data_IF_790683286539
#
_entry.id   IF_790683286539
#
_cell.length_a   1.000
_cell.length_b   1.000
_cell.length_c   1.000
_cell.angle_alpha   90.00
_cell.angle_beta   90.00
_cell.angle_gamma   90.00
#
_symmetry.space_group_name_H-M   'P 1'
#
loop_
_entity.id
_entity.type
_entity.pdbx_description
1 polymer ?
#
# COMPACT_ATOMS: atom_id res chain seq x y z
N UNK A 1 -10.38 -16.96 26.21
CA UNK A 1 -11.33 -16.49 25.06
C UNK A 1 -10.64 -17.21 23.71
N UNK A 2 -9.55 -18.06 23.69
CA UNK A 2 -8.84 -18.91 22.70
C UNK A 2 -7.89 -19.53 23.07
N UNK A 3 -8.13 -19.83 24.32
CA UNK A 3 -6.76 -20.37 25.33
C UNK A 3 -5.25 -20.21 24.97
N UNK A 4 -4.67 -19.75 23.79
CA UNK A 4 -4.11 -19.13 22.73
C UNK A 4 -2.70 -18.53 24.21
N UNK A 5 -1.48 -18.76 24.61
CA UNK A 5 -0.51 -18.43 25.27
C UNK A 5 0.61 -17.44 24.68
N UNK A 6 -0.41 -16.35 25.38
CA UNK A 6 0.53 -14.95 24.53
C UNK A 6 1.77 -14.93 25.70
N UNK A 7 2.85 -14.48 25.14
CA UNK A 7 4.33 -14.87 25.64
C UNK A 7 4.57 -12.69 25.96
N UNK A 8 5.30 -12.85 26.54
CA UNK A 8 5.67 -11.05 26.79
C UNK A 8 6.66 -10.76 25.89
N UNK A 9 5.97 -9.63 25.29
CA UNK A 9 7.21 -9.20 24.16
C UNK A 9 8.39 -8.76 24.42
N UNK A 10 9.33 -8.62 25.63
CA UNK A 10 10.16 -7.99 25.71
C UNK A 10 11.44 -9.07 25.64
N UNK A 11 12.17 -9.37 25.48
CA UNK A 11 13.23 -10.46 24.65
C UNK A 11 13.85 -11.61 25.63
N UNK A 12 13.95 -10.93 26.93
CA UNK A 12 14.56 -11.79 28.27
C UNK A 12 13.35 -12.73 28.52
N UNK A 13 12.00 -11.92 28.56
CA UNK A 13 10.83 -12.94 29.33
C UNK A 13 9.96 -13.49 28.19
N UNK A 14 10.25 -13.28 27.04
CA UNK A 14 10.37 -14.17 25.77
C UNK A 14 10.80 -15.47 25.37
N UNK A 15 11.89 -15.22 25.76
CA UNK A 15 12.80 -16.73 25.91
C UNK A 15 13.02 -17.63 27.25
N UNK A 16 12.42 -16.66 28.14
CA UNK A 16 11.93 -18.04 29.02
C UNK A 16 10.27 -18.07 29.40
N UNK A 17 9.97 -17.86 28.38
CA UNK A 17 8.46 -18.47 27.96
C UNK A 17 7.03 -17.63 28.86
N UNK A 18 7.79 -16.29 29.65
CA UNK A 18 7.08 -15.65 30.45
C UNK A 18 5.47 -15.49 29.53
N UNK A 19 4.36 -15.84 30.25
CA UNK A 19 3.14 -15.73 29.88
C UNK A 19 2.23 -14.51 29.98
N UNK A 20 1.98 -13.90 29.59
CA UNK A 20 0.71 -12.35 29.85
C UNK A 20 -0.67 -12.58 30.34
N UNK A 21 -0.98 -12.06 31.54
CA UNK A 21 -2.01 -12.88 32.02
C UNK A 21 -3.02 -11.77 32.34
N UNK A 22 -4.26 -11.72 31.91
CA UNK A 22 -5.53 -10.52 32.08
C UNK A 22 -5.16 -9.74 33.39
N UNK A 23 -5.17 -8.49 33.26
CA UNK A 23 -4.56 -7.39 34.33
C UNK A 23 -5.33 -6.07 34.02
N UNK A 24 -7.31 -6.46 34.46
CA UNK A 24 -8.51 -5.66 34.39
C UNK A 24 -8.37 -4.86 32.91
N UNK A 25 -9.41 -3.63 32.91
CA UNK A 25 -9.80 -2.86 31.96
C UNK A 25 -8.70 -2.25 31.48
N UNK A 26 -8.45 -1.82 29.89
CA UNK A 26 -7.55 -0.41 29.29
C UNK A 26 -8.59 0.31 29.72
N UNK A 27 -7.69 1.32 30.26
CA UNK A 27 -7.87 2.57 30.72
C UNK A 27 -8.73 3.69 29.53
N UNK A 28 -8.58 3.33 28.43
CA UNK A 28 -9.44 4.18 27.38
C UNK A 28 -10.30 3.20 26.07
N UNK A 29 -11.64 3.86 26.76
CA UNK A 29 -12.62 3.51 25.82
C UNK A 29 -11.88 3.92 24.25
N UNK A 30 -11.74 3.12 23.40
CA UNK A 30 -11.78 3.40 21.88
C UNK A 30 -12.95 3.73 21.18
N UNK A 31 -13.19 4.87 20.61
CA UNK A 31 -14.38 5.03 19.52
C UNK A 31 -13.95 5.02 18.30
N UNK A 32 -14.48 4.06 17.25
CA UNK A 32 -14.14 3.43 16.16
C UNK A 32 -15.40 3.93 15.23
N UNK A 33 -14.21 4.66 14.03
CA UNK A 33 -14.94 5.13 12.84
C UNK A 33 -15.47 3.51 11.70
N UNK A 34 -16.94 3.39 11.96
CA UNK A 34 -17.80 2.55 10.92
C UNK A 34 -18.53 3.33 9.75
N UNK A 35 -19.06 2.66 8.88
CA UNK A 35 -19.71 3.11 7.49
C UNK A 35 -20.64 4.12 8.06
N UNK A 36 -21.75 3.68 9.25
CA UNK A 36 -22.66 4.82 9.23
C UNK A 36 -22.36 5.47 10.26
N UNK A 37 -21.68 5.25 11.62
CA UNK A 37 -21.59 5.98 12.89
C UNK A 37 -20.02 5.76 13.71
N UNK A 38 -20.21 5.86 14.70
CA UNK A 38 -19.22 5.24 15.41
C UNK A 38 -19.64 4.73 16.51
N UNK A 39 -18.67 3.59 17.03
CA UNK A 39 -19.09 2.57 17.96
C UNK A 39 -17.65 2.59 19.25
N UNK A 40 -18.26 2.36 20.49
CA UNK A 40 -17.24 2.41 21.58
C UNK A 40 -16.80 1.03 21.41
N UNK A 41 -15.34 0.40 21.21
CA UNK A 41 -14.70 -0.45 21.55
C UNK A 41 -13.91 -0.27 23.17
N UNK A 42 -14.14 -1.43 23.93
CA UNK A 42 -13.38 -1.83 25.11
C UNK A 42 -12.34 -3.45 25.06
N UNK A 43 -11.49 -2.76 26.12
CA UNK A 43 -10.12 -3.96 25.50
C UNK A 43 -9.63 -4.27 26.88
N UNK A 44 -9.37 -5.47 27.56
CA UNK A 44 -8.02 -6.00 28.25
C UNK A 44 -6.86 -5.33 28.37
N UNK A 45 -6.22 -5.14 29.55
CA UNK A 45 -4.36 -5.33 30.00
C UNK A 45 -3.98 -6.81 29.74
N UNK A 46 -2.95 -7.05 29.11
CA UNK A 46 -2.07 -8.20 29.53
C UNK A 46 -1.05 -7.68 30.33
N UNK A 47 -0.80 -8.17 31.00
CA UNK A 47 0.81 -7.95 32.13
C UNK A 47 0.92 -9.14 32.59
N UNK A 48 2.90 -9.16 32.37
CA UNK A 48 3.91 -9.77 32.14
C UNK A 48 3.75 -9.35 33.65
N UNK A 49 3.86 -10.71 34.56
CA UNK A 49 3.97 -11.10 36.10
C UNK A 49 5.54 -10.84 36.32
N UNK A 50 6.48 -10.83 35.27
CA UNK A 50 8.05 -10.77 35.58
C UNK A 50 8.00 -9.39 35.77
N UNK A 51 8.34 -8.55 34.46
CA UNK A 51 8.50 -7.40 33.96
C UNK A 51 7.63 -6.02 34.17
N UNK A 52 6.45 -6.34 35.02
CA UNK A 52 5.24 -5.27 35.00
C UNK A 52 4.42 -5.03 33.96
N UNK A 53 5.18 -5.63 32.57
CA UNK A 53 5.13 -4.44 31.56
C UNK A 53 3.53 -4.61 30.43
N UNK A 54 2.64 -3.47 30.59
CA UNK A 54 1.17 -3.85 30.72
C UNK A 54 1.17 -3.58 28.66
N UNK A 55 -0.05 -4.66 28.48
CA UNK A 55 0.24 -3.93 26.84
C UNK A 55 -1.70 -3.90 26.80
N UNK A 56 -2.05 -3.72 25.83
CA UNK A 56 -3.24 -3.67 25.38
C UNK A 56 -3.73 -5.21 24.67
N UNK A 57 -4.97 -6.01 24.73
CA UNK A 57 -4.86 -6.70 24.19
C UNK A 57 -4.99 -6.65 22.98
N UNK A 58 -5.19 -5.70 21.58
CA UNK A 58 -5.59 -5.28 20.67
C UNK A 58 -4.58 -5.14 20.11
N UNK A 59 -2.85 -4.93 20.74
CA UNK A 59 -1.72 -4.20 20.23
C UNK A 59 -1.10 -5.17 19.14
N UNK A 60 -0.25 -4.68 18.81
CA UNK A 60 0.93 -5.50 17.67
C UNK A 60 1.17 -6.61 18.18
N UNK A 61 1.96 -6.42 19.42
CA UNK A 61 2.92 -7.62 20.02
C UNK A 61 2.06 -8.57 20.18
N UNK A 62 0.80 -8.49 20.38
CA UNK A 62 -0.27 -9.33 20.81
C UNK A 62 -0.75 -9.88 19.35
N UNK A 63 -1.50 -8.69 18.90
CA UNK A 63 -1.88 -10.10 17.35
C UNK A 63 -0.50 -10.13 16.62
N UNK A 64 0.57 -10.19 16.72
CA UNK A 64 1.74 -11.11 15.70
C UNK A 64 2.05 -12.40 16.47
N UNK A 65 1.47 -13.16 17.49
CA UNK A 65 1.71 -14.22 18.13
C UNK A 65 0.36 -14.73 17.75
N UNK A 66 -0.80 -14.48 16.96
CA UNK A 66 -1.75 -15.04 16.86
C UNK A 66 -1.85 -15.75 15.49
N UNK A 67 -2.46 -16.70 14.90
CA UNK A 67 -2.69 -17.24 13.70
C UNK A 67 -3.54 -16.13 12.77
N UNK A 68 -3.61 -16.58 11.58
CA UNK A 68 -4.38 -15.19 10.63
C UNK A 68 -6.10 -15.50 10.79
N UNK A 69 -6.64 -16.47 11.23
CA UNK A 69 -7.90 -16.52 11.51
C UNK A 69 -8.47 -15.80 12.42
N UNK A 70 -7.65 -16.02 14.37
CA UNK A 70 -7.63 -15.34 15.05
C UNK A 70 -7.77 -13.94 14.55
N UNK A 71 -6.62 -13.36 14.30
CA UNK A 71 -6.52 -11.92 14.25
C UNK A 71 -7.58 -11.64 13.48
N UNK A 72 -8.45 -12.02 11.99
CA UNK A 72 -8.74 -11.49 10.87
C UNK A 72 -10.56 -11.21 12.44
N UNK A 73 -10.53 -12.11 13.54
CA UNK A 73 -11.77 -11.85 14.06
C UNK A 73 -11.52 -10.32 15.32
N UNK A 74 -10.47 -9.29 15.19
CA UNK A 74 -10.27 -7.86 15.19
C UNK A 74 -10.90 -7.11 14.48
N UNK A 75 -12.30 -6.43 14.61
CA UNK A 75 -12.97 -5.81 13.30
C UNK A 75 -12.32 -4.62 13.09
N UNK A 76 -11.61 -3.67 14.11
CA UNK A 76 -11.21 -2.61 13.78
C UNK A 76 -9.15 -2.89 13.55
N UNK A 77 -8.64 -1.67 13.03
CA UNK A 77 -7.36 -1.18 13.08
C UNK A 77 -6.97 -0.41 13.98
N UNK A 78 -6.19 -0.94 15.25
CA UNK A 78 -5.88 -0.13 16.00
C UNK A 78 -4.57 0.29 16.49
N UNK A 79 -4.39 1.91 16.53
CA UNK A 79 -2.96 2.41 16.73
C UNK A 79 -3.28 3.23 18.76
N UNK A 80 -2.24 4.11 18.92
CA UNK A 80 -2.78 4.64 19.85
C UNK A 80 -3.17 5.81 19.40
N UNK A 81 -3.04 6.17 18.16
CA UNK A 81 -3.55 7.55 17.30
C UNK A 81 -4.63 7.34 16.46
N UNK A 82 -5.07 6.00 15.90
CA UNK A 82 -5.96 5.66 14.97
C UNK A 82 -6.95 4.65 15.20
N UNK A 83 -8.40 4.86 15.17
CA UNK A 83 -9.37 3.63 15.90
C UNK A 83 -10.71 3.59 14.35
N UNK A 84 -10.07 2.16 13.35
CA UNK A 84 -11.19 2.78 12.72
C UNK A 84 -11.82 0.96 11.88
N UNK A 85 -12.64 0.26 11.91
CA UNK A 85 -13.22 -0.56 11.56
C UNK A 85 -12.75 -0.94 10.40
N UNK A 86 -12.48 -2.38 10.03
CA UNK A 86 -12.02 -2.95 9.02
C UNK A 86 -12.83 -2.95 7.87
N UNK A 87 -14.18 -2.85 7.64
CA UNK A 87 -15.16 -2.74 6.78
C UNK A 87 -14.38 -1.14 5.97
N UNK A 88 -14.33 -0.16 6.48
CA UNK A 88 -14.21 1.30 6.11
C UNK A 88 -12.74 1.13 5.10
N UNK A 89 -11.96 0.30 5.74
CA UNK A 89 -10.83 0.36 5.09
C UNK A 89 -10.77 -0.39 4.00
N UNK A 90 -11.19 -1.98 4.31
CA UNK A 90 -11.23 -2.55 2.97
C UNK A 90 -12.10 -1.68 1.76
N UNK A 91 -12.90 -0.56 1.80
CA UNK A 91 -13.13 0.08 0.80
C UNK A 91 -11.90 0.71 -0.16
N UNK A 92 -10.95 1.07 0.25
CA UNK A 92 -9.72 1.47 0.35
C UNK A 92 -8.81 0.38 -0.44
N UNK A 93 -9.07 -0.55 -0.67
CA UNK A 93 -8.42 -1.74 -1.44
C UNK A 93 -8.84 -1.98 -2.68
N UNK A 94 -10.05 -1.21 -3.13
CA UNK A 94 -10.44 -1.67 -4.58
C UNK A 94 -9.57 -0.73 -5.29
N UNK A 95 -9.39 -1.64 -6.53
CA UNK A 95 -8.45 -0.85 -7.61
C UNK A 95 -9.52 -0.28 -8.58
N UNK A 96 -10.54 0.22 -8.40
CA UNK A 96 -11.45 0.73 -9.56
C UNK A 96 -11.15 2.40 -9.98
N UNK A 97 -11.01 2.75 -10.94
CA UNK A 97 -10.99 4.33 -11.26
C UNK A 97 -12.20 4.83 -10.39
N UNK A 98 -11.65 6.09 -9.68
CA UNK A 98 -12.75 6.69 -9.06
C UNK A 98 -12.76 6.58 -7.36
N UNK A 99 -12.12 5.38 -7.33
CA UNK A 99 -11.70 4.80 -6.03
C UNK A 99 -10.11 5.90 -5.16
N UNK A 100 -10.49 6.40 -4.35
CA UNK A 100 -9.76 7.96 -3.82
C UNK A 100 -10.39 7.63 -2.00
N UNK A 101 -9.37 7.97 -1.45
CA UNK A 101 -9.57 8.51 0.19
C UNK A 101 -10.79 9.49 0.70
N UNK A 102 -10.38 10.79 -0.66
CA UNK A 102 -11.59 11.54 -0.69
C UNK A 102 -12.91 11.32 -1.28
N UNK A 103 -12.98 10.48 -1.91
CA UNK A 103 -14.12 9.66 -3.03
C UNK A 103 -14.77 9.26 -1.23
N UNK A 104 -14.20 8.38 -0.51
CA UNK A 104 -14.50 7.71 0.43
C UNK A 104 -14.74 8.41 1.47
N UNK A 105 -14.10 9.40 1.72
CA UNK A 105 -14.49 10.58 2.84
C UNK A 105 -16.09 11.30 2.69
N UNK A 106 -16.45 11.35 1.55
CA UNK A 106 -17.46 12.20 1.33
C UNK A 106 -18.39 11.35 1.35
N UNK A 107 -18.38 10.02 0.90
CA UNK A 107 -19.07 8.57 1.35
C UNK A 107 -19.82 8.62 2.46
N UNK A 108 -18.51 8.53 3.13
CA UNK A 108 -18.61 8.50 4.74
C UNK A 108 -19.36 9.61 5.47
N UNK A 109 -19.22 11.18 5.03
CA UNK A 109 -19.85 11.94 5.19
C UNK A 109 -21.37 11.71 5.54
N UNK A 110 -21.83 11.40 3.95
CA UNK A 110 -23.16 11.22 3.64
C UNK A 110 -23.78 10.16 4.74
N UNK A 111 -23.57 9.21 4.59
CA UNK A 111 -23.89 7.84 5.21
C UNK A 111 -23.55 8.90 7.25
N UNK A 112 -22.79 8.97 7.60
CA UNK A 112 -23.12 9.61 8.94
C UNK A 112 -24.07 10.51 9.14
N UNK A 113 -24.22 11.59 8.19
CA UNK A 113 -25.45 12.40 7.97
C UNK A 113 -26.52 11.71 7.92
N UNK A 114 -26.53 10.97 7.30
CA UNK A 114 -28.18 10.45 6.91
C UNK A 114 -28.28 9.59 8.09
N UNK A 115 -27.63 8.94 8.58
CA UNK A 115 -27.82 8.28 10.05
C UNK A 115 -27.82 8.89 11.21
N UNK A 116 -27.21 10.51 11.29
CA UNK A 116 -27.13 11.30 12.35
C UNK A 116 -29.08 11.56 12.29
N UNK A 117 -29.00 12.32 11.05
CA UNK A 117 -30.49 13.25 11.64
C UNK A 117 -31.53 11.80 11.56
N UNK A 118 -31.18 10.58 11.02
CA UNK A 118 -32.22 9.54 11.51
C UNK A 118 -32.71 9.24 12.41
N UNK A 119 -31.45 9.24 13.23
CA UNK A 119 -31.70 9.23 15.22
C UNK A 119 -31.86 10.37 15.62
N UNK A 120 -31.58 11.52 15.39
CA UNK A 120 -32.57 12.63 15.72
C UNK A 120 -33.70 12.62 15.47
N UNK A 121 -34.33 12.52 14.31
CA UNK A 121 -35.58 12.40 14.55
C UNK A 121 -36.27 11.25 14.74
N UNK A 122 -36.14 9.92 15.49
CA UNK A 122 -36.51 8.88 16.23
C UNK A 122 -36.24 9.73 17.68
N UNK A 123 -35.20 10.16 17.95
CA UNK A 123 -35.50 10.48 19.19
C UNK A 123 -36.46 11.72 19.49
N UNK A 124 -36.19 12.58 19.00
CA UNK A 124 -37.43 14.21 19.02
C UNK A 124 -38.61 13.40 18.92
N UNK A 125 -39.19 12.45 17.78
CA UNK A 125 -40.44 11.76 18.10
C UNK A 125 -40.97 11.08 19.16
N UNK A 126 -39.64 10.55 19.48
CA UNK A 126 -40.45 9.67 20.84
C UNK A 126 -40.45 10.70 21.99
N UNK A 127 -39.45 11.79 22.24
CA UNK A 127 -39.49 12.78 23.13
C UNK A 127 -40.88 13.67 23.00
N UNK A 128 -41.42 13.77 21.93
CA UNK A 128 -42.71 14.37 21.89
C UNK A 128 -43.90 13.89 22.29
N UNK A 129 -43.88 12.31 22.98
CA UNK A 129 -44.62 11.59 23.70
C UNK A 129 -44.72 12.27 25.50
N UNK A 130 -43.29 12.81 25.66
CA UNK A 130 -43.29 12.98 27.23
C UNK A 130 -43.17 14.54 27.11
N UNK A 131 -43.43 15.27 26.17
CA UNK A 131 -43.66 16.74 26.33
C UNK A 131 -45.07 17.50 26.44
N UNK A 132 -44.81 18.16 27.33
CA UNK A 132 -46.15 18.75 27.73
C UNK A 132 -46.70 19.96 27.35
N UNK A 133 -47.47 20.78 27.46
CA UNK A 133 -47.99 21.56 26.36
C UNK A 133 -47.04 22.84 27.00
N UNK A 134 -46.34 22.99 27.70
CA UNK A 134 -45.79 24.34 28.28
C UNK A 134 -44.16 24.07 28.13
N UNK A 135 -43.72 22.68 26.93
CA UNK A 135 -41.93 23.17 26.65
C UNK A 135 -41.95 23.26 25.57
N UNK A 136 -40.75 24.12 25.84
CA UNK A 136 -40.32 24.85 24.49
C UNK A 136 -39.55 23.93 23.31
N UNK A 137 -40.31 23.79 21.84
CA UNK A 137 -39.46 22.68 21.12
C UNK A 137 -38.58 23.51 20.80
N UNK A 138 -37.62 24.88 20.60
CA UNK A 138 -36.22 24.83 20.66
C UNK A 138 -35.56 24.40 21.37
N UNK A 139 -35.95 24.35 23.21
CA UNK A 139 -35.12 23.61 23.72
C UNK A 139 -34.80 22.03 23.54
N UNK A 140 -35.82 21.74 23.06
CA UNK A 140 -35.54 20.12 22.54
C UNK A 140 -34.10 20.19 21.72
N UNK A 141 -34.17 20.50 20.66
CA UNK A 141 -33.80 21.04 19.21
C UNK A 141 -32.08 20.97 19.72
N UNK A 142 -31.85 22.00 21.15
CA UNK A 142 -30.31 22.38 21.52
C UNK A 142 -29.93 21.11 22.19
N UNK A 143 -31.03 20.18 22.99
CA UNK A 143 -30.53 19.16 23.62
C UNK A 143 -29.81 18.20 22.41
N UNK A 144 -30.05 18.27 21.59
CA UNK A 144 -29.51 17.09 20.42
C UNK A 144 -28.24 17.23 20.39
N UNK A 145 -27.38 15.99 20.42
CA UNK A 145 -25.88 15.78 20.47
C UNK A 145 -25.27 16.39 19.04
N UNK A 146 -24.35 16.76 19.00
CA UNK A 146 -23.97 17.83 17.58
C UNK A 146 -23.12 16.16 17.02
N UNK A 147 -23.42 15.74 15.82
CA UNK A 147 -22.80 14.64 14.89
C UNK A 147 -21.09 15.18 14.93
N UNK A 148 -20.53 13.94 15.41
CA UNK A 148 -19.00 13.70 15.63
C UNK A 148 -18.72 13.86 14.10
N UNK A 149 -17.29 14.32 13.42
CA UNK A 149 -17.10 14.55 12.22
C UNK A 149 -16.29 13.25 11.95
N UNK A 150 -16.11 13.17 10.62
CA UNK A 150 -15.43 12.46 10.08
C UNK A 150 -14.32 12.48 10.26
N UNK A 151 -13.06 12.00 9.81
CA UNK A 151 -11.88 11.95 10.08
C UNK A 151 -11.29 12.60 8.56
N UNK A 152 -10.34 13.24 8.32
CA UNK A 152 -9.37 13.75 6.93
C UNK A 152 -9.35 12.35 6.25
N UNK A 153 -9.40 12.73 4.65
CA UNK A 153 -8.94 11.71 3.71
C UNK A 153 -7.46 11.22 3.95
N UNK A 154 -6.73 12.42 4.57
CA UNK A 154 -4.87 11.97 5.02
C UNK A 154 -5.45 10.67 6.32
N UNK A 155 -6.29 10.99 7.16
CA UNK A 155 -6.78 9.94 8.25
C UNK A 155 -6.49 8.81 7.69
N UNK A 156 -7.57 8.50 6.92
CA UNK A 156 -8.21 7.63 6.30
C UNK A 156 -6.97 6.29 5.49
N UNK A 157 -6.43 7.50 5.00
CA UNK A 157 -4.89 6.98 4.07
C UNK A 157 -3.87 6.41 5.30
N UNK A 158 -3.77 7.14 6.35
CA UNK A 158 -2.86 6.61 7.54
C UNK A 158 -3.30 5.47 8.32
N UNK A 159 -4.82 5.04 8.30
CA UNK A 159 -5.16 3.73 8.68
C UNK A 159 -5.11 2.99 7.49
N UNK A 160 -5.28 3.45 6.39
CA UNK A 160 -5.11 2.00 4.97
C UNK A 160 -3.32 1.52 5.19
N UNK A 161 -2.52 2.56 4.67
CA UNK A 161 -1.32 2.27 5.33
C UNK A 161 -0.97 1.23 6.39
N UNK A 162 -1.26 1.76 7.21
CA UNK A 162 -1.43 0.37 9.08
C UNK A 162 -1.54 -0.54 8.73
N UNK A 163 -2.74 -0.78 7.66
CA UNK A 163 -3.53 -2.07 7.86
C UNK A 163 -2.57 -2.79 6.37
N UNK A 164 -2.02 -1.93 5.70
CA UNK A 164 -0.77 -2.83 4.57
C UNK A 164 0.10 -3.23 5.51
N UNK A 165 0.48 -2.19 6.41
CA UNK A 165 1.49 -2.83 6.59
C UNK A 165 1.61 -4.17 7.99
N UNK A 166 0.67 -3.93 8.66
CA UNK A 166 0.08 -5.59 9.25
C UNK A 166 0.07 -6.74 7.85
N UNK A 167 0.43 -6.80 6.84
CA UNK A 167 0.78 -7.83 5.56
C UNK A 167 1.58 -7.74 4.96
N UNK A 168 2.82 -6.78 5.35
CA UNK A 168 4.03 -6.65 4.86
C UNK A 168 4.99 -8.12 4.70
N UNK A 169 5.02 -9.01 5.34
CA UNK A 169 5.33 -10.20 4.95
C UNK A 169 4.88 -11.30 4.40
N UNK A 170 3.56 -11.17 4.25
CA UNK A 170 2.70 -11.94 2.86
C UNK A 170 2.72 -11.58 1.63
N UNK A 171 3.19 -10.03 2.07
CA UNK A 171 3.18 -9.51 0.39
C UNK A 171 4.29 -9.42 0.33
N UNK A 172 5.84 -9.49 0.68
CA UNK A 172 7.12 -9.68 0.42
C UNK A 172 7.03 -11.38 -0.03
N UNK A 173 6.78 -11.87 0.96
CA UNK A 173 6.55 -13.23 0.61
C UNK A 173 5.85 -13.74 -1.28
N UNK A 174 4.43 -13.43 -1.01
CA UNK A 174 4.14 -13.34 -2.87
C UNK A 174 5.03 -12.66 -3.99
N UNK A 175 5.62 -11.42 -3.86
CA UNK A 175 6.32 -10.94 -4.46
C UNK A 175 7.54 -11.44 -4.94
N UNK A 176 8.49 -12.25 -3.62
CA UNK A 176 9.77 -13.02 -4.01
C UNK A 176 8.99 -14.03 -4.49
N UNK A 177 8.02 -14.73 -4.65
CA UNK A 177 7.49 -16.19 -5.30
C UNK A 177 7.21 -16.00 -6.33
N UNK A 178 7.06 -14.48 -7.36
CA UNK A 178 6.75 -14.72 -9.17
C UNK A 178 8.18 -14.33 -9.14
N UNK A 179 8.16 -15.02 -10.56
CA UNK A 179 8.68 -15.43 -11.50
C UNK A 179 8.36 -15.41 -13.07
N UNK A 180 9.14 -15.39 -14.30
CA UNK A 180 9.09 -14.84 -15.41
C UNK A 180 10.04 -15.16 -16.06
N UNK A 181 9.75 -15.73 -17.84
CA UNK A 181 10.59 -15.93 -18.28
C UNK A 181 11.02 -14.74 -19.43
N UNK A 182 10.09 -13.88 -19.40
CA UNK A 182 10.23 -12.38 -20.28
C UNK A 182 10.00 -11.06 -19.06
N UNK A 183 11.11 -10.68 -19.15
CA UNK A 183 10.90 -9.48 -18.12
C UNK A 183 11.01 -8.23 -18.13
N UNK A 184 10.82 -7.23 -18.12
CA UNK A 184 10.99 -6.10 -18.47
C UNK A 184 11.21 -5.12 -17.27
N UNK A 185 12.37 -4.17 -17.81
CA UNK A 185 12.69 -3.35 -16.00
C UNK A 185 12.70 -1.90 -16.88
N UNK A 186 12.10 -1.22 -15.86
CA UNK A 186 11.47 0.24 -16.19
C UNK A 186 12.21 1.28 -14.93
N UNK A 187 12.29 2.53 -15.22
CA UNK A 187 12.56 3.32 -14.64
C UNK A 187 11.91 4.93 -14.19
N UNK A 188 11.14 5.19 -13.36
CA UNK A 188 10.43 6.23 -13.26
C UNK A 188 10.44 7.10 -12.29
N UNK A 189 10.38 8.67 -12.68
CA UNK A 189 10.73 9.58 -11.11
C UNK A 189 9.00 9.73 -10.76
N UNK A 190 7.74 9.55 -11.52
CA UNK A 190 6.77 9.86 -10.57
C UNK A 190 6.58 9.39 -9.43
N UNK A 191 6.82 8.20 -8.64
CA UNK A 191 6.60 7.88 -7.42
C UNK A 191 7.77 8.65 -6.75
N UNK A 192 8.83 8.77 -6.95
CA UNK A 192 9.65 9.42 -6.20
C UNK A 192 9.10 11.03 -5.70
N UNK A 193 8.68 11.59 -6.53
CA UNK A 193 8.24 12.64 -7.05
C UNK A 193 7.26 13.25 -5.71
N UNK A 194 6.12 11.94 -4.90
CA UNK A 194 5.22 12.20 -4.16
C UNK A 194 5.45 11.63 -2.52
N UNK A 195 6.79 11.44 -2.77
CA UNK A 195 7.53 10.98 -1.67
C UNK A 195 7.75 12.81 -0.79
N UNK A 196 7.17 12.51 0.93
CA UNK A 196 6.94 13.57 1.17
C UNK A 196 7.64 13.26 2.90
N UNK A 197 7.71 14.27 3.53
CA UNK A 197 8.22 14.42 4.92
C UNK A 197 9.43 14.09 4.90
N UNK A 198 9.34 13.34 6.16
CA UNK A 198 11.25 12.71 6.11
C UNK A 198 11.77 11.90 4.85
N UNK A 199 10.94 11.60 3.86
CA UNK A 199 11.46 10.83 2.63
C UNK A 199 11.25 11.56 1.37
N UNK A 200 11.01 13.19 1.67
CA UNK A 200 11.33 13.83 0.23
C UNK A 200 12.49 14.05 -0.12
N UNK A 201 12.93 13.54 -1.22
CA UNK A 201 13.90 14.14 -1.97
C UNK A 201 15.28 13.04 -1.57
N UNK A 202 14.58 11.77 -0.59
CA UNK A 202 15.63 10.51 -0.13
C UNK A 202 15.74 9.48 -1.71
N UNK A 203 14.92 9.99 -2.80
CA UNK A 203 15.05 9.30 -3.70
C UNK A 203 14.71 10.19 -5.27
N UNK A 204 15.45 9.73 -6.16
CA UNK A 204 15.48 10.45 -7.78
C UNK A 204 14.23 9.59 -8.16
N UNK A 205 15.03 8.12 -8.18
CA UNK A 205 14.00 7.07 -8.81
C UNK A 205 13.54 6.22 -8.50
N UNK A 206 12.27 5.61 -9.05
CA UNK A 206 12.26 3.48 -8.94
C UNK A 206 12.24 2.98 -10.25
N UNK A 207 13.06 2.40 -9.84
CA UNK A 207 13.02 0.95 -10.87
C UNK A 207 12.32 -0.11 -9.98
N UNK A 208 11.36 -0.75 -11.95
CA UNK A 208 10.49 -2.00 -11.01
C UNK A 208 11.13 -2.85 -12.17
N UNK A 209 11.20 -4.46 -12.09
CA UNK A 209 11.18 -5.33 -12.64
C UNK A 209 9.78 -6.19 -12.57
N UNK A 210 9.25 -6.33 -13.73
CA UNK A 210 8.08 -7.12 -13.79
C UNK A 210 8.04 -8.44 -14.85
N UNK A 211 7.44 -9.26 -15.07
CA UNK A 211 7.12 -9.97 -15.61
C UNK A 211 5.99 -10.06 -17.13
N UNK A 212 6.03 -11.10 -18.28
CA UNK A 212 4.85 -11.08 -19.20
C UNK A 212 3.53 -11.01 -18.79
N UNK A 213 3.05 -11.45 -17.34
CA UNK A 213 1.81 -11.19 -17.50
C UNK A 213 1.52 -10.06 -16.27
N UNK A 214 2.49 -9.21 -16.27
CA UNK A 214 2.51 -7.83 -15.08
C UNK A 214 2.61 -7.79 -13.62
N UNK A 215 3.09 -8.93 -13.42
CA UNK A 215 3.37 -8.70 -12.12
C UNK A 215 4.71 -8.69 -11.74
N UNK A 216 5.28 -7.76 -10.68
CA UNK A 216 5.72 -6.95 -10.20
C UNK A 216 6.92 -8.43 -9.52
N UNK A 217 8.58 -8.24 -10.15
CA UNK A 217 9.24 -9.02 -9.24
C UNK A 217 9.87 -8.57 -7.96
N UNK A 218 10.27 -7.08 -8.47
CA UNK A 218 11.15 -6.04 -7.29
C UNK A 218 10.81 -4.66 -8.13
N UNK A 219 10.98 -4.14 -6.82
CA UNK A 219 11.09 -2.15 -6.99
C UNK A 219 11.67 -1.81 -5.91
N UNK A 220 12.96 -1.18 -6.52
CA UNK A 220 14.19 -0.18 -5.73
C UNK A 220 13.81 1.32 -5.73
N UNK A 221 14.07 1.59 -4.92
CA UNK A 221 14.57 3.13 -4.77
C UNK A 221 15.75 3.75 -4.84
N UNK A 222 16.09 4.64 -5.89
CA UNK A 222 17.51 4.89 -6.03
C UNK A 222 17.89 6.32 -6.38
N UNK A 223 18.79 6.92 -6.04
CA UNK A 223 19.63 8.28 -6.22
C UNK A 223 19.75 8.82 -7.97
N UNK A 224 19.77 7.79 -8.47
CA UNK A 224 19.67 8.13 -9.66
C UNK A 224 19.21 7.03 -10.72
N UNK A 225 18.73 7.22 -12.40
CA UNK A 225 18.37 6.75 -12.96
C UNK A 225 19.67 5.57 -13.41
N UNK A 226 19.36 4.39 -13.03
CA UNK A 226 20.53 3.59 -13.42
C UNK A 226 21.32 2.99 -12.33
N UNK A 227 21.33 4.15 -11.12
CA UNK A 227 22.89 3.63 -10.23
C UNK A 227 22.41 3.08 -9.08
N UNK A 228 23.03 1.83 -8.70
CA UNK A 228 23.12 1.05 -7.66
C UNK A 228 22.33 -0.01 -8.31
N UNK A 229 21.72 -0.57 -9.06
CA UNK A 229 20.96 -1.53 -9.63
C UNK A 229 21.92 -2.67 -9.40
N UNK A 230 22.98 -2.96 -9.19
CA UNK A 230 23.91 -4.33 -9.24
C UNK A 230 23.55 -5.21 -8.26
N UNK A 231 23.22 -4.82 -6.86
CA UNK A 231 22.69 -5.48 -6.00
C UNK A 231 21.11 -6.19 -6.36
N UNK A 232 20.64 -5.18 -6.63
CA UNK A 232 18.80 -5.67 -7.13
C UNK A 232 19.32 -6.90 -8.24
N UNK A 233 19.92 -6.42 -9.50
CA UNK A 233 20.20 -7.27 -10.26
C UNK A 233 20.48 -8.63 -9.68
N UNK A 234 21.72 -8.31 -8.92
CA UNK A 234 22.18 -9.96 -8.44
C UNK A 234 21.20 -10.61 -7.63
N UNK A 235 21.04 -9.69 -6.89
CA UNK A 235 19.78 -10.46 -5.88
C UNK A 235 18.41 -11.04 -6.55
N UNK A 236 17.89 -10.50 -7.76
CA UNK A 236 17.04 -11.57 -8.81
C UNK A 236 17.84 -12.73 -9.27
N UNK A 237 18.68 -12.76 -9.74
CA UNK A 237 19.69 -14.15 -10.19
C UNK A 237 19.50 -14.59 -9.22
N UNK A 238 20.09 -14.33 -8.54
CA UNK A 238 20.02 -15.45 -7.16
C UNK A 238 18.93 -16.13 -6.62
N UNK A 239 17.76 -15.24 -6.64
CA UNK A 239 16.40 -15.40 -6.12
C UNK A 239 15.81 -16.81 -7.04
N UNK A 240 16.54 -16.45 -8.41
CA UNK A 240 15.86 -17.40 -9.72
C UNK A 240 16.43 -18.79 -9.25
N UNK A 241 17.90 -18.65 -8.83
CA UNK A 241 18.69 -19.86 -9.06
C UNK A 241 18.35 -20.88 -7.77
N UNK A 242 18.13 -20.26 -6.69
CA UNK A 242 18.00 -20.76 -5.38
C UNK A 242 16.29 -20.95 -5.28
N UNK A 243 15.53 -21.03 -6.15
CA UNK A 243 14.11 -21.38 -6.11
C UNK A 243 13.80 -22.49 -7.62
N UNK A 244 15.22 -22.61 -8.35
CA UNK A 244 15.62 -23.88 -9.33
C UNK A 244 14.27 -23.73 -10.34
N UNK A 245 14.30 -22.28 -10.77
CA UNK A 245 13.31 -21.50 -11.40
C UNK A 245 14.55 -21.34 -12.87
N UNK A 246 13.83 -21.44 -13.98
CA UNK A 246 15.03 -21.56 -15.33
C UNK A 246 15.34 -19.54 -15.46
N UNK A 247 16.13 -19.26 -16.02
CA UNK A 247 16.65 -17.85 -16.39
C UNK A 247 16.05 -17.40 -17.15
N UNK A 248 15.44 -16.35 -17.02
CA UNK A 248 14.44 -15.36 -18.26
C UNK A 248 15.28 -15.64 -19.64
N UNK A 249 14.60 -15.52 -20.61
CA UNK A 249 14.98 -15.76 -22.07
C UNK A 249 15.38 -14.35 -22.29
N UNK A 250 14.04 -13.00 -21.97
CA UNK A 250 14.37 -11.78 -22.53
C UNK A 250 14.07 -11.25 -21.58
N UNK A 251 14.97 -9.72 -21.68
CA UNK A 251 14.81 -8.57 -20.90
C UNK A 251 14.44 -7.25 -21.59
N UNK A 252 13.28 -6.97 -21.54
CA UNK A 252 13.29 -5.57 -21.96
C UNK A 252 13.80 -4.10 -21.03
N UNK A 253 14.40 -3.22 -21.45
CA UNK A 253 15.16 -2.04 -21.11
C UNK A 253 14.59 -0.98 -21.81
N UNK A 254 14.14 0.70 -21.08
CA UNK A 254 14.36 1.63 -21.71
C UNK A 254 15.73 1.83 -22.64
N UNK A 255 16.78 1.56 -22.22
CA UNK A 255 18.52 2.03 -22.70
C UNK A 255 19.28 1.23 -22.46
N UNK A 256 20.43 1.30 -23.07
CA UNK A 256 21.31 0.24 -22.60
C UNK A 256 21.39 -0.84 -22.80
N UNK A 257 20.52 -1.60 -24.24
CA UNK A 257 20.69 -2.86 -24.49
C UNK A 257 21.23 -3.21 -25.65
N UNK A 258 21.65 -2.37 -25.96
CA UNK A 258 22.77 -2.20 -27.28
C UNK A 258 23.88 -1.83 -27.39
N UNK A 259 25.03 -2.35 -27.81
CA UNK A 259 26.14 -1.88 -27.65
C UNK A 259 26.77 -2.73 -29.14
N UNK A 260 27.93 -1.60 -29.33
CA UNK A 260 28.51 -2.12 -30.90
C UNK A 260 29.46 -2.99 -30.87
N UNK A 261 29.67 -3.84 -29.88
CA UNK A 261 30.59 -5.04 -30.04
C UNK A 261 30.48 -5.80 -28.54
N UNK A 262 30.42 -4.98 -27.60
CA UNK A 262 30.10 -5.65 -26.07
C UNK A 262 28.33 -6.33 -25.61
N UNK A 263 28.23 -7.11 -24.78
CA UNK A 263 27.06 -7.08 -24.13
C UNK A 263 26.88 -5.29 -23.69
N UNK A 264 25.39 -4.87 -24.02
CA UNK A 264 24.81 -4.06 -23.46
C UNK A 264 25.12 -3.64 -21.79
N UNK A 265 25.04 -2.67 -21.42
CA UNK A 265 25.51 -2.27 -19.79
C UNK A 265 24.31 -2.91 -19.06
N UNK A 266 22.51 -3.28 -19.41
CA UNK A 266 21.69 -3.99 -18.70
C UNK A 266 22.61 -5.57 -18.77
N UNK A 267 23.10 -5.87 -19.90
CA UNK A 267 23.39 -7.20 -19.89
C UNK A 267 24.33 -7.64 -19.00
N UNK A 268 25.41 -6.73 -18.89
CA UNK A 268 26.19 -7.00 -18.16
C UNK A 268 26.12 -7.07 -16.38
N UNK A 269 24.84 -6.48 -16.01
CA UNK A 269 24.37 -6.79 -14.69
C UNK A 269 23.52 -7.65 -14.41
N UNK A 270 23.19 -8.82 -15.60
CA UNK A 270 22.94 -9.69 -15.48
C UNK A 270 24.02 -10.87 -15.96
N UNK A 271 25.39 -10.87 -15.81
CA UNK A 271 26.04 -11.38 -16.32
C UNK A 271 26.12 -12.82 -16.36
N UNK A 272 25.09 -14.17 -14.99
CA UNK A 272 25.06 -15.19 -15.00
C UNK A 272 23.70 -15.56 -15.88
N UNK A 273 22.98 -15.06 -16.46
CA UNK A 273 22.10 -15.60 -17.48
C UNK A 273 22.89 -15.23 -18.92
N UNK A 274 23.68 -16.23 -19.61
CA UNK A 274 24.40 -16.30 -20.63
C UNK A 274 23.21 -16.59 -21.56
N UNK A 275 22.34 -16.71 -21.94
CA UNK A 275 21.01 -16.59 -23.02
C UNK A 275 20.41 -15.65 -22.63
N UNK A 276 20.63 -14.84 -21.65
CA UNK A 276 19.39 -13.57 -21.77
C UNK A 276 19.81 -12.35 -22.57
N UNK A 277 18.66 -12.66 -23.87
CA UNK A 277 18.40 -11.31 -25.13
C UNK A 277 17.99 -9.81 -24.62
N UNK A 278 18.78 -9.48 -24.15
CA UNK A 278 18.23 -7.89 -23.92
C UNK A 278 17.95 -6.93 -25.01
N UNK A 279 16.28 -6.33 -24.53
CA UNK A 279 15.73 -5.74 -26.01
C UNK A 279 15.55 -4.32 -25.31
N UNK A 280 15.50 -3.52 -26.17
CA UNK A 280 14.81 -2.30 -26.30
C UNK A 280 12.84 -2.61 -26.19
N UNK A 281 12.35 -1.89 -24.97
CA UNK A 281 10.88 -1.55 -24.63
C UNK A 281 10.67 -0.99 -25.91
N UNK A 282 10.28 -1.73 -26.56
CA UNK A 282 8.97 -1.10 -27.31
C UNK A 282 7.79 -0.01 -26.87
N UNK A 283 7.52 0.28 -25.98
CA UNK A 283 6.69 1.19 -25.24
C UNK A 283 7.59 2.71 -25.62
N UNK A 284 8.46 2.37 -25.13
CA UNK A 284 9.58 3.84 -25.20
C UNK A 284 9.78 3.80 -26.25
N UNK A 285 10.03 3.06 -27.51
CA UNK A 285 10.45 2.97 -28.76
C UNK A 285 9.74 3.80 -29.15
N UNK A 286 8.28 3.36 -29.14
CA UNK A 286 7.29 4.28 -29.69
C UNK A 286 6.89 5.62 -29.05
N UNK A 287 7.16 6.05 -27.93
CA UNK A 287 7.12 6.97 -27.55
C UNK A 287 8.36 8.20 -28.30
N UNK A 288 9.52 7.36 -28.56
CA UNK A 288 10.74 8.31 -28.63
C UNK A 288 10.40 8.60 -30.31
N UNK A 289 9.84 7.57 -30.91
CA UNK A 289 9.26 8.02 -32.73
C UNK A 289 8.72 8.81 -32.32
N UNK A 290 7.20 8.69 -31.70
CA UNK A 290 6.12 9.97 -31.92
C UNK A 290 6.96 11.30 -31.06
N UNK A 291 7.86 11.46 -30.53
CA UNK A 291 8.48 12.78 -30.15
C UNK A 291 9.18 12.94 -31.34
N UNK A 292 10.29 12.12 -31.83
CA UNK A 292 10.72 12.45 -33.30
C UNK A 292 10.61 12.84 -34.29
N UNK A 293 8.95 12.08 -34.59
CA UNK A 293 8.13 12.63 -35.99
C UNK A 293 7.15 13.98 -35.12
N UNK A 294 6.76 14.34 -34.19
CA UNK A 294 5.77 15.46 -33.79
C UNK A 294 6.69 16.40 -33.80
N UNK A 295 8.14 16.78 -33.86
CA UNK A 295 8.74 18.25 -33.18
C UNK A 295 9.52 18.27 -33.87
N UNK A 296 8.69 19.39 -34.74
CA UNK A 296 9.81 20.61 -35.79
C UNK A 296 11.14 20.39 -36.19
N UNK A 297 11.45 20.24 -34.60
CA UNK A 297 12.66 21.04 -34.29
C UNK A 297 13.30 19.85 -34.41
N UNK A 298 13.21 18.51 -34.15
CA UNK A 298 13.42 17.48 -34.24
C UNK A 298 14.33 16.68 -35.40
N UNK A 299 15.71 16.32 -35.61
CA UNK A 299 16.61 16.28 -36.27
C UNK A 299 15.85 14.82 -37.64
N UNK A 300 14.78 14.05 -37.10
CA UNK A 300 14.17 13.01 -37.83
C UNK A 300 13.08 13.65 -38.58
N UNK A 301 12.34 15.05 -38.00
CA UNK A 301 11.11 15.61 -38.32
C UNK A 301 11.23 15.76 -40.02
N UNK A 302 12.19 16.29 -40.68
CA UNK A 302 12.08 16.83 -41.89
C UNK A 302 11.64 15.02 -42.91
N UNK A 303 13.06 14.15 -42.74
CA UNK A 303 13.11 13.00 -43.14
C UNK A 303 11.74 12.05 -43.43
N UNK A 304 11.08 12.05 -41.75
CA UNK A 304 9.89 11.74 -41.57
C UNK A 304 8.66 12.21 -42.43
N UNK A 305 8.50 13.47 -42.53
CA UNK A 305 7.44 14.15 -43.60
C UNK A 305 8.05 14.20 -45.21
N UNK A 306 9.24 14.20 -45.30
CA UNK A 306 9.73 14.24 -46.94
C UNK A 306 9.21 13.53 -47.68
N UNK A 307 9.26 11.67 -46.83
CA UNK A 307 9.10 10.23 -47.81
C UNK A 307 7.36 10.02 -47.69
N UNK A 308 6.84 10.06 -48.57
CA UNK A 308 5.68 9.18 -49.25
C UNK A 308 5.90 7.79 -48.43
N UNK A 309 5.48 6.87 -47.24
CA UNK A 309 4.75 5.35 -46.95
C UNK A 309 5.85 4.28 -47.26
N UNK A 310 6.62 4.58 -47.64
CA UNK A 310 8.02 3.06 -47.60
C UNK A 310 9.30 3.69 -46.85
N UNK A 311 8.62 3.44 -45.67
CA UNK A 311 9.69 3.41 -44.56
C UNK A 311 10.28 1.75 -44.11
N UNK A 312 11.23 1.29 -44.93
CA UNK A 312 11.03 -0.33 -44.16
C UNK A 312 12.31 0.51 -43.00
N UNK A 313 11.84 0.57 -42.18
CA UNK A 313 12.61 1.11 -40.82
C UNK A 313 13.39 -0.68 -40.41
N UNK A 314 14.67 -0.85 -40.77
CA UNK A 314 15.49 -1.65 -39.92
C UNK A 314 15.37 -1.15 -38.98
N UNK A 315 15.02 -1.73 -37.91
CA UNK A 315 15.07 -2.02 -36.46
C UNK A 315 16.38 -2.50 -36.18
N UNK A 316 17.69 -1.20 -36.72
CA UNK A 316 18.62 -1.27 -35.44
C UNK A 316 18.33 -0.30 -34.37
N UNK A 317 18.94 -0.72 -33.33
CA UNK A 317 19.00 0.18 -31.95
C UNK A 317 19.59 1.24 -32.24
N UNK A 318 18.83 2.34 -32.17
CA UNK A 318 19.13 3.73 -31.93
C UNK A 318 18.87 4.14 -30.81
#
# INVERSE_FOLDING_TARGET
>A
MWANKLLCSQPNCRRFGIQLTACGMYKTVRRVLDLNSWYFMVTEYLECRSCKKKLAAWSRDILDQLDPSHREQFPAVLTYRLSCDRKVVRLLRGRTLGNSATALYRHLCLRHKEHYLGQSTLYLSVLRNFVTQNTDPSSLIAALPQMVPVPSPSWLLSVYAREVLTRLPELKARVTSVYGSILKMDSTKKVTKKLAGHAAGTAAWVTDVGNEIGQVLMCVLTEGEGKGLLPMCSGLVDRYRQAGEAPPQVLYVDRDCCSAGDKGKAAAMFSEWDQLVVRLDVWHFMRRIAVGVTTDSHPLYAPFIGTPLALHLRVGCW
#
